data_IF_170117761556
#
_entry.id   IF_170117761556
#
_cell.length_a   1.000
_cell.length_b   1.000
_cell.length_c   1.000
_cell.angle_alpha   90.00
_cell.angle_beta   90.00
_cell.angle_gamma   90.00
#
_symmetry.space_group_name_H-M   'P 1'
#
loop_
_entity.id
_entity.type
_entity.pdbx_description
1 polymer ?
#
# COMPACT_ATOMS: atom_id res chain seq x y z
N UNK A 1 -5.92 13.49 14.35
CA UNK A 1 -5.98 12.65 12.98
C UNK A 1 -7.32 12.45 12.56
N UNK A 2 -7.88 11.73 11.31
CA UNK A 2 -8.86 11.96 10.96
C UNK A 2 -9.16 10.38 10.06
N UNK A 3 -10.36 10.23 9.92
CA UNK A 3 -10.37 8.62 9.14
C UNK A 3 -10.70 9.19 6.99
N UNK A 4 -9.65 8.67 6.92
CA UNK A 4 -10.21 8.63 5.02
C UNK A 4 -10.83 7.77 4.49
N UNK A 5 -11.40 8.05 3.28
CA UNK A 5 -12.20 6.94 2.52
C UNK A 5 -10.91 6.32 1.74
N UNK A 6 -11.42 5.27 1.61
CA UNK A 6 -10.19 4.45 0.66
C UNK A 6 -10.97 3.73 -0.46
N UNK A 7 -10.16 4.42 -1.67
CA UNK A 7 -10.54 3.91 -2.87
C UNK A 7 -10.29 2.42 -3.27
N UNK A 8 -11.19 2.25 -4.20
CA UNK A 8 -11.70 0.67 -4.79
C UNK A 8 -11.66 0.71 -5.89
N UNK A 9 -10.30 -0.58 -6.31
CA UNK A 9 -10.68 -0.77 -7.79
C UNK A 9 -11.55 -1.26 -8.37
N UNK A 10 -11.85 -0.40 -9.61
CA UNK A 10 -11.17 0.50 -10.91
C UNK A 10 -11.02 1.36 -10.79
N UNK A 11 -11.05 2.33 -9.33
CA UNK A 11 -10.70 3.61 -9.47
C UNK A 11 -9.69 4.33 -10.22
N UNK A 12 -9.78 5.13 -10.97
CA UNK A 12 -8.68 5.68 -12.12
C UNK A 12 -7.52 6.23 -11.18
N UNK A 13 -7.80 6.62 -10.12
CA UNK A 13 -6.88 7.25 -9.25
C UNK A 13 -5.83 6.32 -8.51
N UNK A 14 -6.15 5.22 -8.44
CA UNK A 14 -4.96 3.84 -8.22
C UNK A 14 -4.41 3.79 -9.06
N UNK A 15 -4.30 4.26 -10.37
CA UNK A 15 -3.40 3.90 -11.24
C UNK A 15 -2.48 5.18 -12.24
N UNK A 16 -2.71 5.91 -10.82
CA UNK A 16 -2.18 7.31 -11.31
C UNK A 16 -0.47 7.20 -10.48
N UNK A 17 0.37 7.36 -11.34
CA UNK A 17 1.81 7.59 -10.60
C UNK A 17 1.81 8.85 -9.48
N UNK A 18 2.34 8.52 -8.63
CA UNK A 18 2.67 9.48 -7.32
C UNK A 18 3.36 10.50 -7.75
N UNK A 19 3.40 11.70 -7.19
CA UNK A 19 5.10 12.59 -7.21
C UNK A 19 5.23 12.67 -5.81
N UNK A 20 6.64 12.60 -6.12
CA UNK A 20 7.89 13.16 -4.84
C UNK A 20 7.29 14.14 -3.96
N UNK A 21 7.43 13.70 -2.52
CA UNK A 21 7.28 14.71 -1.53
C UNK A 21 8.76 15.72 -1.56
N UNK A 22 8.05 17.52 -1.43
CA UNK A 22 9.52 17.64 -1.71
C UNK A 22 10.33 18.20 0.01
N UNK A 23 9.21 17.95 0.97
CA UNK A 23 9.53 18.79 2.29
C UNK A 23 8.30 17.90 3.27
N UNK A 24 8.64 17.28 4.16
CA UNK A 24 8.35 16.90 5.64
C UNK A 24 7.82 17.99 6.38
N UNK A 25 6.65 18.68 6.13
CA UNK A 25 5.83 19.80 6.36
C UNK A 25 4.61 18.88 7.39
N UNK A 26 4.15 19.95 8.39
CA UNK A 26 2.78 19.92 8.94
C UNK A 26 1.80 19.26 8.68
N UNK A 27 1.92 19.58 6.82
CA UNK A 27 0.13 18.70 5.86
C UNK A 27 0.99 17.40 5.92
N UNK A 28 2.11 17.32 5.45
CA UNK A 28 2.37 15.88 5.57
C UNK A 28 2.37 15.17 6.40
N UNK A 29 2.91 15.26 7.31
CA UNK A 29 2.62 14.97 9.39
C UNK A 29 1.29 14.52 9.32
N UNK A 30 0.24 15.36 9.03
CA UNK A 30 -1.03 15.14 9.08
C UNK A 30 -1.16 14.00 8.12
N UNK A 31 -1.20 13.91 7.03
CA UNK A 31 -1.68 13.09 5.71
C UNK A 31 -0.93 11.92 6.47
N UNK A 32 0.55 11.21 7.01
CA UNK A 32 0.92 10.16 6.98
C UNK A 32 0.28 9.78 8.38
N UNK A 33 -0.40 10.58 9.77
CA UNK A 33 -0.79 10.22 11.05
C UNK A 33 -2.45 10.01 10.23
N UNK A 34 -3.15 10.68 9.86
CA UNK A 34 -4.46 10.02 8.61
C UNK A 34 -4.26 8.86 8.18
N UNK A 35 -3.48 8.82 7.42
CA UNK A 35 -3.46 7.27 6.47
C UNK A 35 -2.74 6.02 7.84
N UNK A 36 -1.92 6.60 8.62
CA UNK A 36 -1.54 5.41 9.99
C UNK A 36 -3.48 4.95 10.69
N UNK A 37 -4.45 5.99 11.16
CA UNK A 37 -5.05 5.72 11.77
C UNK A 37 -6.29 5.32 10.55
N UNK A 38 -6.47 5.37 9.49
CA UNK A 38 -7.25 5.01 7.89
C UNK A 38 -6.61 3.32 8.17
N UNK A 39 -5.27 2.53 8.01
CA UNK A 39 -5.34 2.04 7.79
C UNK A 39 -5.42 1.26 8.88
N UNK A 40 -5.62 1.48 10.54
CA UNK A 40 -5.53 0.66 11.31
C UNK A 40 -7.29 0.72 11.51
N UNK A 41 -7.65 1.49 11.19
CA UNK A 41 -9.37 1.59 11.01
C UNK A 41 -9.49 0.19 9.96
N UNK A 42 -9.57 0.25 9.26
CA UNK A 42 -9.57 -1.01 8.49
C UNK A 42 -9.11 -2.30 8.59
N UNK A 43 -8.41 -2.33 9.53
CA UNK A 43 -7.76 -3.77 9.92
C UNK A 43 -6.52 -4.12 8.88
N UNK A 44 -5.85 -3.16 8.61
CA UNK A 44 -4.86 -3.12 7.22
C UNK A 44 -3.59 -3.04 7.58
N UNK A 45 -2.51 -3.95 6.97
CA UNK A 45 -1.05 -3.85 7.86
C UNK A 45 -0.14 -2.84 6.38
N UNK A 46 -0.76 -2.24 5.83
CA UNK A 46 -0.18 -1.07 4.56
C UNK A 46 -0.95 -0.19 3.89
N UNK A 47 -1.45 0.64 3.71
CA UNK A 47 -1.82 1.64 3.16
C UNK A 47 -0.68 2.81 2.34
N UNK A 48 -0.91 3.24 0.78
CA UNK A 48 -0.17 3.98 0.04
C UNK A 48 -1.18 5.36 -0.11
N UNK A 49 -0.44 6.14 -0.06
CA UNK A 49 -1.30 7.47 -0.31
C UNK A 49 -2.37 7.93 -1.61
N UNK A 50 -2.42 7.53 -2.55
CA UNK A 50 -3.11 7.19 -4.12
C UNK A 50 -4.39 6.31 -3.39
N UNK A 51 -4.59 5.35 -2.31
CA UNK A 51 -5.44 4.59 -1.97
C UNK A 51 -6.47 5.54 -1.06
N UNK A 52 -6.62 6.50 -0.85
CA UNK A 52 -6.97 8.21 -0.49
C UNK A 52 -6.95 8.87 -1.07
N UNK A 53 -7.02 8.76 -2.73
CA UNK A 53 -6.84 10.07 -2.98
C UNK A 53 -6.21 11.16 -3.43
N UNK A 54 -4.46 10.53 -2.51
CA UNK A 54 -3.39 11.88 -2.55
C UNK A 54 -2.59 11.02 -3.44
N UNK A 55 -2.31 12.07 -4.33
CA UNK A 55 -1.06 12.15 -5.36
C UNK A 55 0.59 11.77 -4.74
N UNK A 56 1.03 11.63 -3.33
CA UNK A 56 1.95 11.91 -2.77
C UNK A 56 2.59 10.56 -2.44
N UNK A 57 3.74 10.09 -2.46
CA UNK A 57 4.45 9.29 -2.79
C UNK A 57 5.20 9.01 -0.86
N UNK A 58 3.67 8.53 -0.52
CA UNK A 58 3.72 8.30 0.97
C UNK A 58 3.43 7.08 0.97
N UNK A 59 3.77 6.19 2.43
CA UNK A 59 3.65 4.51 2.66
C UNK A 59 3.82 4.58 4.22
N UNK A 60 2.60 3.68 3.95
CA UNK A 60 2.43 3.87 6.07
C UNK A 60 2.12 2.23 6.28
N UNK A 61 2.67 1.63 6.79
CA UNK A 61 2.89 0.13 7.57
C UNK A 61 3.20 -0.12 8.74
N UNK A 62 2.27 -1.38 9.30
CA UNK A 62 2.32 -1.77 10.92
C UNK A 62 2.09 -3.63 10.55
N UNK A 63 3.28 -4.16 10.18
CA UNK A 63 2.96 -5.98 10.53
C UNK A 63 3.11 -6.22 11.69
N UNK A 64 3.33 -5.52 12.91
CA UNK A 64 3.07 -6.46 14.19
C UNK A 64 1.78 -6.93 14.22
N UNK A 65 1.83 -8.44 15.12
CA UNK A 65 0.21 -9.14 15.48
C UNK A 65 -0.13 -8.14 16.36
N UNK A 66 -1.52 -8.72 16.42
CA UNK A 66 -2.36 -8.39 17.51
C UNK A 66 -1.60 -8.42 18.93
N UNK A 67 -1.05 -9.53 18.97
CA UNK A 67 0.10 -9.41 20.38
C UNK A 67 1.13 -9.08 20.38
N UNK A 68 1.07 -8.68 19.72
CA UNK A 68 2.27 -7.39 19.66
C UNK A 68 2.54 -6.01 19.80
N UNK A 69 3.46 -5.53 19.95
CA UNK A 69 3.44 -4.16 20.26
C UNK A 69 3.34 -3.48 19.22
N UNK A 70 2.62 -2.47 18.64
CA UNK A 70 2.54 -1.54 17.57
C UNK A 70 3.83 -1.14 17.40
N UNK A 71 4.52 -1.05 15.74
CA UNK A 71 5.59 -0.59 15.14
C UNK A 71 5.52 -0.18 13.89
N UNK A 72 4.55 0.98 13.86
CA UNK A 72 4.20 1.80 12.33
C UNK A 72 5.48 2.15 11.74
N UNK A 73 5.39 2.38 10.84
CA UNK A 73 6.80 2.61 9.52
C UNK A 73 5.20 3.84 8.86
N UNK A 74 6.38 5.24 8.84
CA UNK A 74 5.64 6.24 8.27
C UNK A 74 6.66 6.84 7.18
N UNK A 75 6.53 6.89 5.55
CA UNK A 75 7.73 6.24 4.75
C UNK A 75 7.22 7.65 3.58
N UNK A 76 8.14 8.75 3.65
CA UNK A 76 8.11 9.71 2.17
C UNK A 76 8.64 8.83 1.33
N UNK A 77 8.71 9.09 0.33
CA UNK A 77 9.93 8.73 -0.94
C UNK A 77 10.14 7.48 -0.59
N UNK A 78 9.60 6.40 -0.68
CA UNK A 78 9.88 5.20 -0.50
C UNK A 78 10.48 4.73 -1.52
N UNK A 79 11.61 3.69 -1.71
CA UNK A 79 12.58 3.54 -2.98
C UNK A 79 13.12 2.03 -2.75
N UNK A 80 12.76 1.28 -3.33
CA UNK A 80 13.77 0.21 -3.37
C UNK A 80 14.97 -0.10 -4.25
N UNK A 81 16.09 -0.15 -2.96
CA UNK A 81 17.41 0.24 -3.57
C UNK A 81 18.03 -1.41 -4.00
N UNK A 82 17.24 -2.29 -3.35
CA UNK A 82 18.10 -3.88 -3.64
C UNK A 82 16.91 -4.74 -3.43
N UNK A 83 16.94 -5.75 -4.30
CA UNK A 83 16.31 -7.34 -3.77
C UNK A 83 17.01 -8.54 -3.88
N UNK A 84 16.47 -9.18 -3.03
CA UNK A 84 17.38 -10.52 -2.95
C UNK A 84 17.01 -11.35 -4.54
N UNK A 85 17.75 -12.18 -4.63
CA UNK A 85 17.56 -12.99 -5.69
C UNK A 85 16.52 -14.19 -5.57
N UNK A 86 16.14 -14.56 -4.32
CA UNK A 86 15.01 -15.38 -3.65
C UNK A 86 13.73 -15.16 -4.24
N UNK A 87 13.12 -15.89 -4.50
CA UNK A 87 11.75 -15.36 -4.96
C UNK A 87 10.68 -16.47 -3.43
N UNK A 88 9.76 -15.77 -3.11
CA UNK A 88 8.79 -16.45 -2.47
C UNK A 88 7.27 -15.90 -2.97
N UNK A 89 6.70 -17.22 -2.64
CA UNK A 89 5.21 -16.70 -3.22
C UNK A 89 3.93 -16.76 -1.92
N UNK A 90 3.27 -15.50 -2.00
CA UNK A 90 2.34 -15.31 -0.84
C UNK A 90 1.22 -14.98 -1.29
N UNK A 91 0.21 -15.20 -0.43
CA UNK A 91 -0.97 -14.71 -0.57
C UNK A 91 -1.11 -13.07 0.19
N UNK A 92 -1.57 -12.70 -1.26
CA UNK A 92 -1.78 -11.07 -0.78
C UNK A 92 -2.98 -10.70 -1.01
N UNK A 93 -3.83 -9.66 0.05
CA UNK A 93 -4.97 -8.88 -0.33
C UNK A 93 -4.85 -7.87 -0.43
N UNK A 94 -5.50 -6.62 -0.91
CA UNK A 94 -5.37 -5.00 -0.74
C UNK A 94 -6.57 -4.26 -0.03
N UNK A 95 -6.89 -3.39 0.91
CA UNK A 95 -7.75 -2.57 0.90
C UNK A 95 -8.52 -2.14 -0.14
N UNK A 96 -8.02 -1.65 -1.43
CA UNK A 96 -8.41 -1.27 -2.44
C UNK A 96 -8.92 -2.57 -3.46
N UNK A 97 -8.90 -3.52 -2.73
CA UNK A 97 -9.17 -5.30 -3.59
C UNK A 97 -10.19 -5.43 -2.62
N UNK A 98 -11.10 -5.19 -2.07
CA UNK A 98 -12.02 -5.90 -0.99
C UNK A 98 -12.05 -7.26 -1.06
N UNK A 99 -12.13 -8.22 -0.22
CA UNK A 99 -12.56 -9.89 -0.29
C UNK A 99 -11.87 -10.71 -1.37
N UNK A 100 -10.82 -10.16 -1.98
CA UNK A 100 -10.19 -10.96 -3.06
C UNK A 100 -8.66 -11.41 -2.65
N UNK A 101 -8.14 -12.43 -3.04
CA UNK A 101 -7.01 -12.48 -2.42
C UNK A 101 -6.10 -13.33 -3.58
N UNK A 102 -4.92 -13.88 -3.94
CA UNK A 102 -4.49 -14.02 -4.95
C UNK A 102 -2.65 -14.42 -4.32
N UNK A 103 -2.54 -15.66 -5.28
CA UNK A 103 -0.35 -15.50 -4.68
C UNK A 103 0.22 -14.72 -5.81
N UNK A 104 0.81 -13.93 -5.08
CA UNK A 104 2.10 -13.14 -5.84
C UNK A 104 3.53 -13.84 -5.45
N UNK A 105 4.11 -13.76 -6.26
CA UNK A 105 5.82 -14.32 -6.42
C UNK A 105 6.43 -12.95 -6.36
N UNK A 106 7.63 -12.63 -5.41
CA UNK A 106 7.69 -11.39 -5.36
C UNK A 106 9.25 -11.79 -4.62
N UNK A 107 10.43 -11.12 -4.59
CA UNK A 107 11.63 -11.26 -3.92
C UNK A 107 11.51 -11.35 -2.29
N UNK A 108 12.29 -12.19 -1.60
CA UNK A 108 12.00 -12.85 -0.28
C UNK A 108 12.28 -11.30 0.71
N UNK A 109 13.36 -10.33 0.43
CA UNK A 109 13.92 -9.60 0.91
C UNK A 109 14.21 -8.49 0.45
N UNK A 110 13.84 -7.17 0.26
CA UNK A 110 14.26 -6.13 0.00
C UNK A 110 14.85 -4.57 0.66
N UNK A 111 15.93 -3.76 0.41
CA UNK A 111 16.07 -2.91 1.12
C UNK A 111 15.62 -1.61 0.77
N UNK A 112 15.29 -0.94 1.12
CA UNK A 112 14.03 0.66 1.10
C UNK A 112 14.78 1.66 1.94
N UNK A 113 15.19 3.18 0.91
CA UNK A 113 15.42 4.15 1.54
C UNK A 113 14.24 4.79 1.30
N UNK A 114 14.57 5.55 2.38
CA UNK A 114 12.79 6.65 2.74
C UNK A 114 13.27 7.86 3.73
N UNK A 115 12.49 8.88 3.26
CA UNK A 115 12.59 9.72 4.56
C UNK A 115 11.29 9.61 5.71
N UNK A 116 11.45 9.63 6.70
CA UNK A 116 10.45 8.99 8.10
C UNK A 116 9.82 10.36 8.16
N UNK A 117 9.11 10.50 9.40
CA UNK A 117 8.20 11.52 9.87
C UNK A 117 8.90 12.89 9.64
N UNK A 118 10.08 12.77 10.49
CA UNK A 118 10.85 13.97 10.87
C UNK A 118 11.95 14.18 9.73
N UNK A 119 11.80 13.91 8.12
CA UNK A 119 12.32 14.18 7.54
C UNK A 119 14.17 13.42 7.32
N UNK A 120 14.00 12.56 8.08
CA UNK A 120 15.28 11.84 8.39
C UNK A 120 15.44 10.83 7.51
N UNK A 121 16.65 10.14 6.47
CA UNK A 121 16.62 9.70 5.52
C UNK A 121 16.94 8.67 6.68
N UNK A 122 16.59 7.51 6.05
CA UNK A 122 16.64 5.58 6.79
C UNK A 122 16.44 4.89 5.62
N UNK A 123 16.92 3.95 5.88
CA UNK A 123 17.45 2.39 5.31
C UNK A 123 16.76 1.18 5.79
N UNK A 124 15.95 0.28 5.40
CA UNK A 124 15.33 -0.80 6.22
C UNK A 124 15.93 -1.64 5.08
N UNK A 125 16.30 -2.67 6.12
CA UNK A 125 16.58 -4.45 5.17
C UNK A 125 15.22 -5.03 5.91
N UNK A 126 13.70 -5.24 5.01
CA UNK A 126 12.77 -5.97 5.31
C UNK A 126 12.62 -7.22 4.56
N UNK A 127 12.64 -8.08 5.63
CA UNK A 127 12.27 -9.42 5.20
C UNK A 127 10.92 -10.13 5.67
N UNK A 128 10.45 -11.06 5.45
CA UNK A 128 9.08 -11.89 5.78
C UNK A 128 8.05 -10.88 4.94
N UNK A 129 6.86 -10.73 5.76
CA UNK A 129 5.91 -9.85 5.77
C UNK A 129 6.26 -8.86 5.69
N UNK A 130 7.17 -7.78 6.30
CA UNK A 130 7.62 -6.49 5.54
C UNK A 130 7.95 -6.19 4.42
N UNK A 131 8.73 -7.17 3.79
CA UNK A 131 8.69 -7.13 2.84
C UNK A 131 8.06 -6.87 1.58
N UNK A 132 7.18 -8.06 1.72
CA UNK A 132 5.93 -8.26 0.69
C UNK A 132 5.25 -6.81 1.12
N UNK A 133 5.02 -6.53 2.18
CA UNK A 133 4.00 -5.47 2.26
C UNK A 133 4.92 -4.13 2.03
N UNK A 134 6.14 -3.52 2.22
CA UNK A 134 6.44 -2.38 1.17
C UNK A 134 6.60 -2.60 -0.08
N UNK A 135 6.84 -3.74 -0.66
CA UNK A 135 6.68 -4.04 -2.40
C UNK A 135 5.40 -3.35 -2.65
N UNK A 136 4.56 -4.10 -1.85
CA UNK A 136 2.77 -3.97 -2.52
C UNK A 136 2.74 -2.64 -2.25
N UNK A 137 2.94 -1.80 -1.30
CA UNK A 137 2.94 -0.19 -1.16
C UNK A 137 3.40 0.74 -1.95
N UNK A 138 4.75 0.36 -2.17
CA UNK A 138 5.54 0.95 -2.67
C UNK A 138 5.16 0.99 -4.64
N UNK A 139 4.02 -0.41 -4.93
CA UNK A 139 3.92 -0.10 -6.61
C UNK A 139 2.29 0.27 -6.28
N UNK A 140 1.89 0.61 -5.44
CA UNK A 140 0.69 1.70 -5.39
C UNK A 140 1.00 2.73 -5.84
N UNK A 141 2.29 4.03 -5.50
CA UNK A 141 2.68 4.86 -5.65
C UNK A 141 2.92 4.80 -7.83
N UNK A 142 3.30 3.88 -8.37
CA UNK A 142 3.74 3.80 -9.58
C UNK A 142 2.32 3.20 -10.51
N UNK A 143 1.14 3.27 -9.39
CA UNK A 143 -0.38 2.32 -10.26
C UNK A 143 -0.46 1.10 -10.67
N UNK A 144 0.13 0.47 -9.70
CA UNK A 144 0.23 -1.03 -10.00
C UNK A 144 -0.36 -1.42 -8.73
N UNK A 145 -1.60 -2.51 -9.04
CA UNK A 145 -1.89 -3.36 -7.94
C UNK A 145 -1.47 -4.12 -8.03
N UNK A 146 -1.86 -4.96 -6.90
CA UNK A 146 -1.20 -7.03 -6.93
C UNK A 146 -2.41 -7.61 -7.90
N UNK A 147 -3.34 -7.80 -8.65
CA UNK A 147 -3.58 -7.99 -9.20
C UNK A 147 -3.02 -7.41 -10.67
N UNK A 148 -2.59 -6.95 -11.30
CA UNK A 148 -1.46 -6.35 -12.08
C UNK A 148 -0.42 -7.49 -12.28
N UNK A 149 -0.29 -8.19 -11.04
CA UNK A 149 0.54 -9.93 -11.03
C UNK A 149 0.15 -10.67 -11.72
N UNK A 150 -1.53 -10.54 -11.78
CA UNK A 150 -2.30 -12.15 -12.09
C UNK A 150 -2.54 -12.11 -13.22
N UNK A 151 -2.66 -13.22 -14.22
CA UNK A 151 -3.46 -13.59 -15.25
C UNK A 151 -4.51 -12.30 -16.13
N UNK A 152 -3.97 -12.04 -17.05
CA UNK A 152 -5.64 -10.76 -17.69
C UNK A 152 -6.68 -11.92 -17.20
N UNK A 153 -6.87 -12.70 -17.34
CA UNK A 153 -8.12 -13.55 -17.43
C UNK A 153 -8.67 -13.28 -15.68
N UNK A 154 -7.91 -13.59 -14.80
CA UNK A 154 -7.83 -13.47 -13.30
C UNK A 154 -8.01 -12.20 -13.04
N UNK A 155 -7.23 -11.27 -13.48
CA UNK A 155 -7.54 -9.97 -13.08
C UNK A 155 -8.83 -9.37 -13.68
N UNK A 156 -9.19 -9.52 -14.46
CA UNK A 156 -10.66 -9.20 -15.29
C UNK A 156 -11.38 -9.61 -14.72
N UNK A 157 -12.04 -11.07 -14.53
CA UNK A 157 -13.02 -11.60 -13.44
C UNK A 157 -13.04 -10.97 -12.10
N UNK A 158 -11.58 -10.49 -11.44
CA UNK A 158 -11.61 -9.78 -9.85
C UNK A 158 -12.38 -7.81 -10.50
N UNK A 159 -11.87 -7.79 -11.67
CA UNK A 159 -12.54 -6.16 -11.79
C UNK A 159 -14.06 -6.13 -12.08
N UNK A 160 -13.98 -7.31 -12.44
CA UNK A 160 -15.77 -6.97 -12.82
C UNK A 160 -16.31 -7.66 -11.72
N UNK A 161 -16.30 -8.38 -10.77
CA UNK A 161 -17.22 -8.70 -9.04
C UNK A 161 -16.96 -7.36 -8.79
N UNK A 162 -15.60 -6.39 -8.11
CA UNK A 162 -15.73 -5.12 -7.92
C UNK A 162 -16.79 -4.56 -8.89
N UNK A 163 -16.61 -4.13 -9.65
CA UNK A 163 -17.77 -3.63 -9.88
C UNK A 163 -18.60 -3.72 -9.91
N UNK A 164 -19.35 -5.15 -10.00
CA UNK A 164 -20.41 -5.57 -9.64
C UNK A 164 -21.52 -4.96 -8.27
N UNK A 165 -20.12 -4.99 -7.19
CA UNK A 165 -20.45 -4.78 -6.03
C UNK A 165 -20.61 -3.43 -5.69
N UNK A 166 -19.75 -2.67 -6.36
CA UNK A 166 -19.87 -1.23 -6.15
C UNK A 166 -21.28 -0.50 -7.05
N UNK A 167 -21.81 -1.49 -8.06
CA UNK A 167 -23.17 -1.01 -8.67
C UNK A 167 -24.16 -1.36 -7.60
N UNK A 168 -24.28 -2.34 -6.95
CA UNK A 168 -25.28 -2.89 -6.04
C UNK A 168 -25.31 -2.06 -4.87
N UNK A 169 -23.98 -1.29 -4.03
CA UNK A 169 -24.08 -0.68 -2.94
C UNK A 169 -24.47 0.58 -3.50
N UNK A 170 -24.58 1.57 -4.66
CA UNK A 170 -25.09 2.72 -4.81
C UNK A 170 -26.41 2.60 -4.51
N UNK A 171 -26.67 3.65 -3.87
CA UNK A 171 -28.26 4.04 -3.43
C UNK A 171 -28.97 4.38 -4.98
N UNK A 172 -30.36 3.56 -4.84
CA UNK A 172 -30.80 3.95 -6.19
C UNK A 172 -31.77 5.06 -6.33
#
# INVERSE_FOLDING_TARGET
MALREILVAPDPRLKVKARPVERIDGGVQTLMDDMLETMYGANGIGLAAPQIGSDLRIVVCDVARRDEDARPMLLANPEIVWTSEKLELREEGCLSVPEHYAEVERPSEVKVRYLDREGKAQEVHATGLLSVCLQHEIEHLDGTLFIDHLSRMKRDIILRKLKKTQRLAEPA
#
